data_IF_385322670512
#
_entry.id   IF_385322670512
#
_cell.length_a   1.000
_cell.length_b   1.000
_cell.length_c   1.000
_cell.angle_alpha   90.00
_cell.angle_beta   90.00
_cell.angle_gamma   90.00
#
_symmetry.space_group_name_H-M   'P 1'
#
loop_
_entity.id
_entity.type
_entity.pdbx_description
1 polymer ?
#
# COMPACT_ATOMS: atom_id res chain seq x y z
N UNK A 1 -0.56 -6.27 -1.96
CA UNK A 1 -0.78 -4.74 -2.59
C UNK A 1 -0.49 -5.16 -3.89
N UNK A 2 0.06 -5.83 -4.70
CA UNK A 2 0.59 -5.34 -6.00
C UNK A 2 -0.50 -6.34 -6.78
N UNK A 3 -1.01 -7.29 -6.35
CA UNK A 3 -2.01 -8.18 -6.78
C UNK A 3 -3.39 -7.50 -7.08
N UNK A 4 -3.51 -7.19 -5.79
CA UNK A 4 -4.72 -6.55 -5.40
C UNK A 4 -5.08 -4.99 -6.74
N UNK A 5 -3.98 -4.24 -6.61
CA UNK A 5 -3.92 -3.46 -8.20
C UNK A 5 -3.83 -4.34 -9.10
N UNK A 6 -3.67 -5.40 -9.85
CA UNK A 6 -3.52 -5.99 -10.97
C UNK A 6 -4.84 -6.28 -11.08
N UNK A 7 -5.84 -6.96 -9.84
CA UNK A 7 -7.28 -6.91 -10.54
C UNK A 7 -8.33 -5.88 -10.40
N UNK A 8 -7.48 -5.09 -10.67
CA UNK A 8 -8.75 -3.42 -10.76
C UNK A 8 -8.90 -3.59 -12.36
N UNK A 9 -10.19 -3.71 -12.80
CA UNK A 9 -10.59 -3.49 -14.25
C UNK A 9 -10.38 -2.35 -14.79
N UNK A 10 -10.38 -1.31 -13.93
CA UNK A 10 -10.32 0.23 -14.94
C UNK A 10 -9.25 1.28 -13.77
N UNK A 11 -9.04 2.37 -14.08
CA UNK A 11 -8.45 3.27 -13.20
C UNK A 11 -9.38 3.61 -11.84
N UNK A 12 -8.55 3.32 -10.69
CA UNK A 12 -9.45 3.69 -9.44
C UNK A 12 -8.15 4.81 -8.75
N UNK A 13 -8.92 5.67 -7.36
CA UNK A 13 -8.09 5.87 -6.67
C UNK A 13 -7.94 4.77 -5.10
N UNK A 14 -6.63 4.21 -5.41
CA UNK A 14 -6.41 3.39 -5.04
C UNK A 14 -5.35 4.61 -2.81
N UNK A 15 -5.98 3.92 -1.76
CA UNK A 15 -5.49 4.13 -1.12
C UNK A 15 -4.90 3.00 -0.08
N UNK A 16 -3.77 3.11 0.15
CA UNK A 16 -2.79 2.05 0.94
C UNK A 16 -2.86 2.50 2.72
N UNK A 17 -3.60 1.45 3.28
CA UNK A 17 -3.48 1.87 4.67
C UNK A 17 -2.36 0.69 5.56
N UNK A 18 -1.85 1.50 6.09
CA UNK A 18 -0.60 1.13 6.36
C UNK A 18 -0.83 1.31 8.12
N UNK A 19 0.45 0.57 9.12
CA UNK A 19 0.80 0.75 10.25
C UNK A 19 1.78 1.95 10.51
N UNK A 20 2.84 2.08 9.81
CA UNK A 20 3.63 2.68 9.59
C UNK A 20 4.47 3.14 8.11
N UNK A 21 5.09 4.01 8.02
CA UNK A 21 6.22 4.74 6.85
C UNK A 21 7.42 4.01 6.35
N UNK A 22 7.77 2.97 7.05
CA UNK A 22 9.04 3.13 7.21
C UNK A 22 9.38 2.09 6.22
N UNK A 23 8.60 1.41 6.14
CA UNK A 23 9.19 0.80 4.64
C UNK A 23 9.17 1.56 3.45
N UNK A 24 8.47 2.76 3.40
CA UNK A 24 8.19 3.68 2.05
C UNK A 24 9.24 4.34 2.11
N UNK A 25 9.69 5.24 2.88
CA UNK A 25 11.16 6.03 3.61
C UNK A 25 12.29 5.29 3.11
N UNK A 26 12.33 4.30 3.62
CA UNK A 26 13.35 3.45 3.81
C UNK A 26 13.64 2.94 1.74
N UNK A 27 12.06 2.68 1.10
CA UNK A 27 12.29 2.63 -0.08
C UNK A 27 12.84 3.96 -0.63
N UNK A 28 12.63 5.02 -0.66
CA UNK A 28 12.54 6.47 -1.41
C UNK A 28 14.12 6.87 -0.64
N UNK A 29 14.71 6.63 -0.10
CA UNK A 29 16.36 6.22 0.02
C UNK A 29 16.94 5.10 -0.25
N UNK A 30 16.26 4.74 -1.09
CA UNK A 30 17.34 3.42 -2.14
C UNK A 30 17.72 2.48 -0.65
N UNK A 31 17.24 2.07 0.31
CA UNK A 31 17.51 0.93 1.21
C UNK A 31 16.34 0.40 1.06
N UNK A 32 16.24 -0.60 2.42
CA UNK A 32 15.63 -2.14 2.48
C UNK A 32 14.90 -3.00 1.67
N UNK A 33 14.60 -4.26 2.00
CA UNK A 33 14.06 -5.48 1.25
C UNK A 33 12.73 -5.19 0.58
N UNK A 34 11.86 -4.29 0.84
CA UNK A 34 11.18 -3.87 0.16
C UNK A 34 11.06 -2.80 -1.08
N UNK A 35 12.18 -2.06 -1.18
CA UNK A 35 12.49 -1.24 -2.36
C UNK A 35 11.69 -1.57 -3.71
N UNK A 36 12.10 -2.56 -4.13
CA UNK A 36 11.86 -3.27 -5.57
C UNK A 36 10.35 -3.47 -5.81
N UNK A 37 9.85 -3.51 -4.76
CA UNK A 37 8.52 -4.30 -4.51
C UNK A 37 7.77 -2.62 -4.57
N UNK A 38 8.32 -1.94 -3.97
CA UNK A 38 7.67 -0.58 -3.45
C UNK A 38 7.46 0.59 -5.25
N UNK A 39 8.59 0.14 -5.88
CA UNK A 39 8.89 0.52 -7.46
C UNK A 39 7.95 -0.21 -7.96
N UNK A 40 7.50 -1.11 -8.49
CA UNK A 40 6.86 -2.18 -8.84
C UNK A 40 5.48 -1.83 -8.85
N UNK A 41 5.47 -1.73 -7.28
CA UNK A 41 3.88 -1.14 -7.30
C UNK A 41 3.08 0.09 -8.01
N UNK A 42 4.10 1.09 -7.89
CA UNK A 42 3.93 2.52 -8.63
C UNK A 42 4.18 2.37 -10.19
N UNK A 43 4.92 1.17 -10.43
CA UNK A 43 5.11 1.20 -12.04
C UNK A 43 3.36 0.62 -12.58
N UNK A 44 2.95 -0.28 -11.64
CA UNK A 44 1.48 -1.17 -11.62
C UNK A 44 0.28 0.11 -11.87
N UNK A 45 0.83 1.02 -11.19
CA UNK A 45 -0.41 1.88 -10.75
C UNK A 45 -0.53 2.82 -12.02
N UNK A 46 0.59 3.11 -12.43
CA UNK A 46 0.96 4.19 -13.30
C UNK A 46 0.70 3.65 -15.04
N UNK A 47 0.77 2.10 -14.88
CA UNK A 47 0.53 1.33 -16.21
C UNK A 47 -1.21 1.50 -16.47
N UNK A 48 -1.60 1.61 -14.85
CA UNK A 48 -3.29 1.40 -14.90
C UNK A 48 -3.76 2.32 -15.12
N UNK A 49 -3.21 3.82 -14.98
CA UNK A 49 -3.59 4.65 -15.01
C UNK A 49 -4.13 5.47 -13.60
N UNK A 50 -3.73 4.31 -12.38
CA UNK A 50 -4.42 4.77 -11.21
C UNK A 50 -3.54 6.07 -10.24
N UNK A 51 -4.73 6.57 -9.37
CA UNK A 51 -3.85 7.64 -8.80
C UNK A 51 -3.84 7.08 -7.24
N UNK A 52 -2.82 7.17 -6.30
CA UNK A 52 -2.55 6.71 -5.14
C UNK A 52 -2.22 7.28 -4.28
N UNK A 53 -2.82 6.74 -2.82
CA UNK A 53 -2.41 8.43 -1.25
C UNK A 53 -1.68 7.02 -0.35
N UNK A 54 -1.12 7.27 0.09
CA UNK A 54 -1.18 6.38 1.62
C UNK A 54 -1.71 6.80 3.32
N UNK A 55 -2.05 6.26 3.53
CA UNK A 55 -2.75 6.85 5.06
C UNK A 55 -2.10 6.16 6.07
N UNK A 56 -1.20 6.09 6.42
CA UNK A 56 -0.64 5.87 7.70
C UNK A 56 -0.83 6.14 9.29
N UNK A 57 -1.88 5.13 9.84
CA UNK A 57 -2.07 4.51 10.72
C UNK A 57 -1.46 4.24 12.00
N UNK A 58 0.10 5.21 12.47
CA UNK A 58 0.67 4.97 13.10
C UNK A 58 -0.15 4.53 14.92
N UNK A 59 0.63 3.43 15.24
CA UNK A 59 -0.05 3.11 16.65
C UNK A 59 -1.37 2.83 16.74
N UNK A 60 -1.97 2.68 15.51
CA UNK A 60 -3.22 2.24 15.45
C UNK A 60 -3.18 0.78 14.72
N UNK A 61 -2.01 -0.26 14.94
CA UNK A 61 -2.21 -1.61 14.34
C UNK A 61 -3.30 -2.37 15.09
N UNK A 62 -3.70 -2.41 16.55
CA UNK A 62 -4.43 -3.05 17.07
C UNK A 62 -5.88 -2.46 16.87
N UNK A 63 -6.27 -1.43 16.81
CA UNK A 63 -7.26 -1.22 16.22
C UNK A 63 -7.99 -1.81 14.28
N UNK A 64 -6.70 -1.31 13.49
CA UNK A 64 -6.81 -2.27 11.86
C UNK A 64 -6.93 -3.30 12.44
N UNK A 65 -6.46 -3.89 13.03
CA UNK A 65 -5.95 -5.70 13.28
C UNK A 65 -7.77 -6.13 13.83
N UNK A 66 -8.47 -5.09 14.78
CA UNK A 66 -9.64 -5.47 15.11
C UNK A 66 -10.34 -5.64 14.20
N UNK A 67 -10.57 -4.03 13.50
CA UNK A 67 -11.40 -4.33 12.21
C UNK A 67 -11.50 -5.15 11.55
N UNK A 68 -10.19 -5.73 10.69
CA UNK A 68 -9.91 -6.70 9.87
C UNK A 68 -10.76 -8.07 10.30
N UNK A 69 -10.01 -8.48 11.59
CA UNK A 69 -10.78 -9.31 12.48
C UNK A 69 -12.20 -9.69 12.57
N UNK A 70 -13.38 -8.37 12.46
CA UNK A 70 -15.01 -8.20 12.46
C UNK A 70 -15.92 -8.62 11.26
N UNK A 71 -14.52 -7.73 9.99
CA UNK A 71 -15.19 -8.17 8.52
C UNK A 71 -14.36 -9.47 8.07
N UNK A 72 -13.91 -10.43 8.83
CA UNK A 72 -13.53 -11.38 8.90
C UNK A 72 -12.74 -11.75 7.45
N UNK A 73 -11.81 -10.53 7.35
CA UNK A 73 -10.42 -10.12 5.83
C UNK A 73 -9.50 -10.92 6.39
#
# INVERSE_FOLDING_TARGET
MIDAVLQLDCPHHVVFISASPLALEKAEIGEGPNRDLIYELYRVLSAKGCTYAFDFRAGKGKEINKLLADHNV
#
